data_IF_716340691922
#
_entry.id   IF_716340691922
#
_cell.length_a   1.000
_cell.length_b   1.000
_cell.length_c   1.000
_cell.angle_alpha   90.00
_cell.angle_beta   90.00
_cell.angle_gamma   90.00
#
_symmetry.space_group_name_H-M   'P 1'
#
loop_
_entity.id
_entity.type
_entity.pdbx_description
1 polymer ?
#
# COMPACT_ATOMS: atom_id res chain seq x y z
N UNK A 1 59.31 -24.01 -37.71
CA UNK A 1 58.26 -23.60 -36.45
C UNK A 1 57.10 -24.01 -36.90
N UNK A 2 56.83 -24.94 -35.66
CA UNK A 2 55.92 -25.82 -35.17
C UNK A 2 54.96 -24.85 -34.55
N UNK A 3 53.44 -25.10 -35.72
CA UNK A 3 52.16 -24.50 -34.85
C UNK A 3 51.77 -25.20 -34.00
N UNK A 4 51.88 -25.04 -32.60
CA UNK A 4 50.93 -25.59 -31.17
C UNK A 4 49.31 -25.36 -31.27
N UNK A 5 48.76 -26.38 -31.95
CA UNK A 5 47.26 -26.35 -31.91
C UNK A 5 46.63 -26.61 -30.79
N UNK A 6 46.09 -25.52 -29.68
CA UNK A 6 45.96 -25.89 -28.57
C UNK A 6 43.95 -26.41 -28.46
N UNK A 7 43.59 -27.61 -28.38
CA UNK A 7 42.74 -28.50 -27.74
C UNK A 7 41.61 -27.45 -26.77
N UNK A 8 40.79 -26.43 -26.94
CA UNK A 8 40.12 -26.14 -26.29
C UNK A 8 38.89 -26.92 -25.97
N UNK A 9 38.98 -27.68 -24.66
CA UNK A 9 37.50 -28.43 -24.36
C UNK A 9 36.21 -27.35 -24.02
N UNK A 10 34.85 -27.47 -24.47
CA UNK A 10 34.22 -26.57 -24.26
C UNK A 10 33.61 -27.76 -22.47
N UNK A 11 34.02 -26.83 -21.49
CA UNK A 11 33.35 -26.86 -20.10
C UNK A 11 31.61 -27.54 -20.11
N UNK A 12 31.19 -27.89 -20.33
CA UNK A 12 29.41 -28.40 -20.26
C UNK A 12 29.01 -28.06 -18.76
N UNK A 13 29.11 -26.67 -18.54
CA UNK A 13 28.07 -26.48 -16.68
C UNK A 13 26.52 -27.55 -17.20
N UNK A 14 26.51 -28.08 -16.39
CA UNK A 14 25.40 -28.64 -16.22
C UNK A 14 24.63 -27.86 -14.77
N UNK A 15 23.60 -26.97 -15.59
CA UNK A 15 22.81 -26.61 -14.68
C UNK A 15 21.70 -27.60 -14.02
N UNK A 16 22.16 -28.07 -13.13
CA UNK A 16 21.45 -28.81 -12.18
C UNK A 16 19.80 -27.67 -11.73
N UNK A 17 19.32 -28.06 -12.65
CA UNK A 17 17.56 -27.09 -12.07
C UNK A 17 17.24 -28.16 -11.09
N UNK A 18 17.68 -27.17 -10.01
CA UNK A 18 16.97 -28.09 -8.50
C UNK A 18 15.16 -27.40 -8.90
N UNK A 19 14.50 -28.51 -9.38
CA UNK A 19 12.56 -28.43 -8.86
C UNK A 19 12.77 -28.38 -7.90
N UNK A 20 13.44 -27.89 -6.93
CA UNK A 20 13.13 -27.44 -5.26
C UNK A 20 11.09 -27.23 -5.76
N UNK A 21 10.23 -27.64 -5.27
CA UNK A 21 8.77 -27.44 -4.77
C UNK A 21 9.01 -25.63 -4.25
N UNK A 22 8.69 -25.35 -4.85
CA UNK A 22 8.69 -23.74 -4.76
C UNK A 22 7.27 -23.22 -3.90
N UNK A 23 7.29 -23.97 -2.67
CA UNK A 23 6.23 -23.56 -1.40
C UNK A 23 5.69 -22.65 -1.40
N UNK A 24 4.39 -22.34 -1.42
CA UNK A 24 4.00 -20.87 -1.67
C UNK A 24 4.14 -20.58 -0.43
N UNK A 25 4.64 -19.16 -1.03
CA UNK A 25 5.00 -17.82 0.18
C UNK A 25 3.71 -17.74 0.86
N UNK A 26 3.96 -16.59 2.03
CA UNK A 26 3.04 -15.87 3.00
C UNK A 26 2.28 -15.42 1.92
N UNK A 27 0.76 -15.66 2.34
CA UNK A 27 0.26 -14.13 1.31
C UNK A 27 -0.38 -12.92 2.21
N UNK A 28 -0.41 -11.48 1.52
CA UNK A 28 -0.40 -10.48 2.37
C UNK A 28 -1.82 -9.96 2.42
N UNK A 29 -2.74 -10.06 4.01
CA UNK A 29 -3.91 -9.51 3.96
C UNK A 29 -3.75 -7.83 4.31
N UNK A 30 -4.89 -6.63 3.58
CA UNK A 30 -4.63 -5.65 4.17
C UNK A 30 -6.19 -5.50 4.67
N UNK A 31 -6.47 -4.84 5.90
CA UNK A 31 -7.43 -4.53 6.91
C UNK A 31 -8.20 -5.80 6.69
N UNK A 32 -8.10 -6.67 6.84
CA UNK A 32 -8.65 -7.84 6.70
C UNK A 32 -7.80 -9.09 7.33
N UNK A 33 -8.49 -10.40 7.86
CA UNK A 33 -8.19 -11.51 8.42
C UNK A 33 -8.20 -12.52 7.71
N UNK A 34 -7.22 -13.24 7.48
CA UNK A 34 -7.62 -14.83 6.54
C UNK A 34 -8.93 -15.83 7.27
N UNK A 35 -9.67 -14.99 7.72
CA UNK A 35 -11.44 -15.41 8.76
C UNK A 35 -11.98 -14.80 8.62
N UNK A 36 -12.19 -13.19 7.74
CA UNK A 36 -12.88 -12.60 7.44
C UNK A 36 -13.32 -11.79 5.76
N UNK A 37 -13.97 -12.76 5.56
CA UNK A 37 -14.98 -12.27 3.95
C UNK A 37 -15.65 -10.95 3.83
N UNK A 38 -15.26 -10.12 5.04
CA UNK A 38 -15.92 -8.87 4.78
C UNK A 38 -15.35 -8.11 3.54
N UNK A 39 -15.42 -7.56 2.22
CA UNK A 39 -14.85 -6.53 1.98
C UNK A 39 -15.77 -5.29 2.10
N UNK A 40 -15.07 -4.44 3.19
CA UNK A 40 -14.95 -3.09 3.77
C UNK A 40 -14.52 -2.08 2.73
N UNK A 41 -15.71 -1.60 2.01
CA UNK A 41 -15.23 -0.55 1.13
C UNK A 41 -14.78 0.87 2.47
N UNK A 42 -13.55 1.89 2.09
CA UNK A 42 -13.51 2.77 3.29
C UNK A 42 -13.29 4.06 2.23
N UNK A 43 -14.49 4.99 2.58
CA UNK A 43 -14.32 5.98 1.68
C UNK A 43 -13.61 7.47 2.75
N UNK A 44 -12.78 7.90 2.05
CA UNK A 44 -11.68 9.30 2.24
C UNK A 44 -11.89 10.52 1.41
N UNK A 45 -12.53 11.56 1.96
CA UNK A 45 -12.66 12.63 1.34
C UNK A 45 -12.07 13.76 1.60
N UNK A 46 -11.37 14.41 1.05
CA UNK A 46 -10.37 15.51 1.51
C UNK A 46 -10.63 16.71 1.28
N UNK A 47 -11.26 17.55 1.68
CA UNK A 47 -12.29 18.87 1.22
C UNK A 47 -10.69 19.82 0.46
N UNK A 48 -11.16 20.56 -0.10
CA UNK A 48 -9.99 22.14 -0.16
C UNK A 48 -9.38 21.75 -0.61
N UNK A 49 -8.75 20.66 -1.67
CA UNK A 49 -7.27 19.93 -1.99
C UNK A 49 -6.48 21.05 -3.17
N UNK A 50 -5.35 21.07 -3.50
CA UNK A 50 -4.88 22.07 -4.13
C UNK A 50 -3.84 21.28 -5.36
N UNK A 51 -3.66 21.41 -6.68
CA UNK A 51 -2.69 20.56 -7.25
C UNK A 51 -1.92 20.20 -6.79
N UNK A 52 -0.99 19.77 -7.33
CA UNK A 52 0.74 18.99 -7.33
C UNK A 52 1.23 19.65 -5.33
N UNK A 53 -0.13 19.00 -4.76
CA UNK A 53 0.38 19.14 -3.08
C UNK A 53 0.07 17.58 -2.79
N UNK A 54 1.33 17.13 -1.84
CA UNK A 54 0.82 15.93 -1.11
C UNK A 54 -0.10 15.75 0.24
N UNK A 55 -0.76 14.49 -0.28
CA UNK A 55 -1.68 14.26 0.82
C UNK A 55 -1.63 12.68 0.97
N UNK A 56 -0.92 12.27 2.36
CA UNK A 56 -0.92 10.99 2.99
C UNK A 56 -1.83 10.51 3.93
N UNK A 57 -1.78 9.45 3.62
CA UNK A 57 -3.62 8.66 4.13
C UNK A 57 -2.61 7.83 4.36
N UNK A 58 -3.35 7.16 5.84
CA UNK A 58 -2.43 5.43 6.20
C UNK A 58 -4.04 5.12 7.50
N UNK A 59 -3.49 4.54 8.46
CA UNK A 59 -4.48 3.76 9.06
C UNK A 59 -4.70 2.14 8.60
N UNK A 60 -4.30 2.35 8.00
CA UNK A 60 -4.36 0.52 7.41
C UNK A 60 -3.52 -0.46 7.58
N UNK A 61 -4.10 -1.09 8.11
CA UNK A 61 -2.71 -2.50 8.66
C UNK A 61 -2.86 -4.03 7.84
N UNK A 62 -1.67 -3.74 7.44
CA UNK A 62 -0.87 -5.51 6.78
C UNK A 62 -0.74 -6.44 7.58
N UNK A 63 -0.98 -7.63 7.35
CA UNK A 63 -0.32 -8.84 7.83
C UNK A 63 -0.42 -10.21 6.60
N UNK A 64 0.23 -10.75 7.19
CA UNK A 64 0.61 -12.12 7.08
C UNK A 64 -0.51 -13.61 6.98
N UNK A 65 -1.22 -14.23 6.18
CA UNK A 65 -1.04 -15.63 6.87
C UNK A 65 -0.53 -16.50 7.50
N UNK A 66 0.47 -16.76 7.71
CA UNK A 66 1.77 -17.52 7.90
C UNK A 66 2.94 -16.70 7.96
N UNK A 67 3.81 -17.41 9.05
CA UNK A 67 4.78 -16.79 9.13
C UNK A 67 6.07 -16.31 7.49
N UNK A 68 6.66 -15.06 7.88
CA UNK A 68 7.89 -15.17 6.69
C UNK A 68 7.44 -13.95 6.24
N UNK A 69 7.79 -12.81 4.71
CA UNK A 69 8.41 -12.00 4.17
C UNK A 69 7.73 -11.61 3.09
N UNK A 70 7.11 -10.61 2.08
CA UNK A 70 6.83 -9.99 1.70
C UNK A 70 7.43 -8.84 1.30
N UNK A 71 7.43 -8.33 0.18
CA UNK A 71 8.18 -7.52 -0.24
C UNK A 71 7.14 -6.31 -1.06
N UNK A 72 6.64 -5.05 -0.89
CA UNK A 72 5.63 -4.86 -1.56
C UNK A 72 6.66 -4.03 -2.77
N UNK A 73 5.91 -4.14 -4.14
CA UNK A 73 7.36 -3.72 -5.28
C UNK A 73 6.41 -2.37 -5.95
N UNK A 74 5.01 -2.56 -5.89
CA UNK A 74 4.24 -1.45 -6.66
C UNK A 74 2.82 -1.25 -6.40
N UNK A 75 2.17 -0.44 -6.10
CA UNK A 75 1.23 0.16 -5.49
C UNK A 75 0.36 0.96 -6.79
N UNK A 76 -0.76 0.87 -7.71
CA UNK A 76 -1.70 1.08 -8.72
C UNK A 76 -2.99 1.65 -8.29
N UNK A 77 -3.59 3.02 -8.80
CA UNK A 77 -4.64 2.88 -8.13
C UNK A 77 -5.77 2.16 -9.25
N UNK A 78 -6.66 2.08 -8.61
CA UNK A 78 -8.10 1.52 -9.85
C UNK A 78 -8.79 2.76 -9.60
N UNK A 79 -9.70 2.90 -10.69
CA UNK A 79 -10.55 3.77 -11.20
C UNK A 79 -10.31 5.06 -11.18
N UNK A 80 -8.85 5.71 -11.43
CA UNK A 80 -8.46 6.64 -11.08
C UNK A 80 -8.71 7.89 -12.17
N UNK A 81 -9.98 9.19 -11.69
CA UNK A 81 -10.34 10.28 -12.67
C UNK A 81 -9.95 11.27 -12.24
N UNK A 82 -9.77 12.50 -13.05
CA UNK A 82 -9.60 14.13 -12.54
C UNK A 82 -8.11 14.24 -12.01
N UNK A 83 -7.39 13.03 -12.57
CA UNK A 83 -5.97 13.88 -12.60
C UNK A 83 -5.34 13.39 -11.21
N UNK A 84 -5.74 12.26 -10.28
CA UNK A 84 -5.64 11.37 -9.37
C UNK A 84 -4.26 11.07 -9.75
N UNK A 85 -3.26 11.11 -8.61
CA UNK A 85 -2.07 10.01 -8.71
C UNK A 85 -1.54 9.37 -7.51
N UNK A 86 -0.96 8.61 -7.75
CA UNK A 86 -0.23 7.80 -6.24
C UNK A 86 1.21 8.22 -6.56
N UNK A 87 1.33 9.45 -5.91
CA UNK A 87 3.29 10.05 -5.44
C UNK A 87 3.88 9.17 -4.76
N UNK A 88 3.87 8.31 -4.05
CA UNK A 88 4.09 7.65 -2.91
C UNK A 88 3.58 6.50 -2.23
N UNK A 89 4.02 5.42 -1.91
CA UNK A 89 3.60 4.68 -0.96
C UNK A 89 4.98 4.11 0.23
N UNK A 90 4.68 3.76 1.43
CA UNK A 90 5.57 2.97 2.34
C UNK A 90 4.65 2.22 3.68
N UNK A 91 5.40 1.66 3.73
CA UNK A 91 5.02 0.83 5.26
C UNK A 91 5.78 1.29 6.69
N UNK A 92 5.43 1.12 7.94
CA UNK A 92 5.76 1.30 8.88
C UNK A 92 5.50 0.29 10.10
N UNK A 93 6.09 -0.27 10.94
CA UNK A 93 5.68 -0.41 12.00
C UNK A 93 5.27 0.16 12.76
N UNK A 94 3.87 0.12 13.65
CA UNK A 94 3.53 0.67 14.56
C UNK A 94 3.95 0.85 15.92
N UNK A 95 4.45 1.70 16.67
CA UNK A 95 4.88 1.01 17.71
C UNK A 95 3.57 2.22 18.93
N UNK A 96 3.80 1.24 20.33
CA UNK A 96 3.17 1.72 21.28
C UNK A 96 2.74 3.38 21.82
N UNK A 97 3.58 3.96 21.31
CA UNK A 97 3.93 5.45 21.33
C UNK A 97 3.52 6.00 20.22
N UNK A 98 3.19 5.45 19.37
CA UNK A 98 2.60 6.41 18.06
C UNK A 98 1.48 5.32 17.22
N UNK A 99 -0.17 6.66 17.29
CA UNK A 99 -0.88 6.59 16.32
C UNK A 99 -0.67 5.73 15.26
N UNK A 100 -2.07 5.38 14.71
CA UNK A 100 -1.61 5.71 12.67
C UNK A 100 -2.16 6.86 12.72
N UNK A 101 -1.21 6.71 11.25
CA UNK A 101 -1.23 8.23 10.87
C UNK A 101 -2.60 8.84 10.58
N UNK A 102 -3.72 8.71 9.77
CA UNK A 102 -4.81 9.19 9.44
C UNK A 102 -4.50 9.77 8.32
N UNK A 103 -4.68 11.20 8.49
CA UNK A 103 -4.76 12.09 6.88
C UNK A 103 -4.24 13.05 7.80
N UNK A 104 -3.18 13.26 6.71
CA UNK A 104 -1.94 14.43 6.71
C UNK A 104 -1.35 15.27 5.20
N UNK A 105 -1.29 16.76 5.02
CA UNK A 105 -1.02 17.12 3.97
C UNK A 105 0.84 17.55 4.24
N UNK A 106 1.27 16.14 4.53
CA UNK A 106 2.82 16.43 4.48
C UNK A 106 2.78 15.09 3.70
N UNK A 107 4.63 15.00 3.17
CA UNK A 107 5.10 14.50 2.51
C UNK A 107 5.17 12.41 3.65
N UNK A 108 5.19 11.33 3.01
CA UNK A 108 5.04 10.09 4.49
C UNK A 108 6.50 10.18 4.81
N UNK A 109 7.78 10.73 3.94
CA UNK A 109 8.94 11.11 5.11
C UNK A 109 8.97 11.68 5.84
N UNK A 110 8.18 12.56 6.04
CA UNK A 110 8.23 13.23 6.87
C UNK A 110 7.59 12.97 8.61
N UNK A 111 6.31 12.09 8.08
CA UNK A 111 5.25 11.83 8.46
C UNK A 111 6.09 10.00 9.34
N UNK A 112 7.28 9.97 9.31
CA UNK A 112 8.51 9.06 9.90
C UNK A 112 8.23 7.66 9.21
N UNK A 113 7.64 7.92 7.84
CA UNK A 113 7.86 6.76 6.88
C UNK A 113 9.04 6.54 6.28
N UNK A 114 9.81 5.30 5.72
CA UNK A 114 10.86 5.71 5.43
C UNK A 114 10.77 5.76 3.95
N UNK A 115 11.48 6.25 3.07
CA UNK A 115 11.85 6.13 2.24
C UNK A 115 11.52 5.11 0.56
N UNK A 116 12.18 4.00 1.44
CA UNK A 116 11.29 2.73 0.91
C UNK A 116 11.09 1.52 1.64
N UNK A 117 9.90 1.36 1.24
CA UNK A 117 9.14 0.64 2.11
C UNK A 117 9.81 -0.76 2.07
N UNK A 118 9.53 -1.17 4.05
CA UNK A 118 10.28 -2.32 4.26
C UNK A 118 9.54 -3.64 3.96
N UNK A 119 10.33 -4.67 4.48
CA UNK A 119 9.85 -5.84 3.93
C UNK A 119 8.23 -5.67 5.06
N UNK A 120 7.40 -6.58 4.66
CA UNK A 120 5.85 -7.04 5.60
C UNK A 120 6.52 -8.46 6.32
N UNK A 121 6.39 -8.46 7.34
CA UNK A 121 6.44 -9.97 8.55
C UNK A 121 5.80 -10.07 9.59
N UNK A 122 4.95 -9.17 9.58
CA UNK A 122 3.56 -9.13 10.74
C UNK A 122 2.67 -10.54 10.62
N UNK A 123 2.57 -11.16 11.06
CA UNK A 123 1.39 -12.52 10.96
C UNK A 123 -0.02 -11.86 11.45
N UNK A 124 -1.23 -11.97 10.76
CA UNK A 124 -2.29 -12.03 11.07
C UNK A 124 -2.86 -12.61 12.55
N UNK A 125 -2.51 -12.36 13.65
CA UNK A 125 -2.52 -12.53 14.48
C UNK A 125 -4.26 -13.07 15.30
N UNK A 126 -4.31 -14.28 15.98
CA UNK A 126 -5.91 -13.94 16.62
C UNK A 126 -5.53 -13.36 17.95
N UNK A 127 -4.25 -12.90 18.55
CA UNK A 127 -4.48 -12.35 19.71
C UNK A 127 -4.49 -10.73 19.49
N UNK A 128 -5.65 -9.85 19.80
CA UNK A 128 -6.21 -8.71 19.84
C UNK A 128 -4.78 -7.74 20.43
N UNK A 129 -3.87 -8.50 21.27
CA UNK A 129 -2.99 -7.51 22.18
C UNK A 129 -1.56 -7.79 21.65
N UNK A 130 -1.66 -8.21 20.16
CA UNK A 130 -0.29 -8.26 19.54
C UNK A 130 -0.08 -6.63 18.58
N UNK A 131 0.28 -5.48 19.51
CA UNK A 131 -0.09 -4.14 19.17
C UNK A 131 1.08 -3.82 17.85
N UNK A 132 1.74 -4.39 17.87
CA UNK A 132 2.78 -4.08 16.22
C UNK A 132 2.40 -4.95 15.26
N UNK A 133 1.54 -4.09 14.95
CA UNK A 133 0.97 -3.80 13.11
C UNK A 133 2.05 -2.92 12.21
N UNK A 134 2.05 -3.58 10.78
CA UNK A 134 2.70 -2.93 9.67
C UNK A 134 1.55 -1.89 9.45
N UNK A 135 1.55 -0.51 9.60
CA UNK A 135 0.97 -0.06 8.77
C UNK A 135 0.95 0.50 7.26
N UNK A 136 0.47 0.46 6.39
CA UNK A 136 0.48 0.98 5.10
C UNK A 136 0.12 2.47 4.87
N UNK A 137 0.97 3.27 4.46
CA UNK A 137 1.17 4.74 4.01
C UNK A 137 0.89 4.76 2.32
N UNK A 138 -0.13 6.22 2.05
CA UNK A 138 -0.12 6.40 0.67
C UNK A 138 -0.34 7.48 0.73
N UNK A 139 0.41 8.10 -0.56
CA UNK A 139 0.35 9.58 -0.65
C UNK A 139 0.16 10.07 -2.15
N UNK A 140 -1.20 10.75 -1.90
CA UNK A 140 -1.88 10.97 -3.44
C UNK A 140 -1.58 12.42 -3.46
N UNK A 141 -1.56 12.77 -4.81
CA UNK A 141 -2.01 14.29 -5.19
C UNK A 141 -3.16 14.05 -6.45
N UNK A 142 -2.91 15.63 -6.78
CA UNK A 142 -4.09 15.54 -8.24
C UNK A 142 -2.76 16.87 -9.06
N UNK A 143 -3.37 16.19 -10.66
CA UNK A 143 -2.33 17.11 -11.33
C UNK A 143 -2.93 18.26 -12.12
N UNK A 144 -4.32 18.90 -11.55
CA UNK A 144 -4.96 19.75 -11.94
C UNK A 144 -5.83 20.33 -11.01
N UNK A 145 -6.24 20.92 -10.83
CA UNK A 145 -7.65 22.10 -10.22
C UNK A 145 -8.69 20.90 -9.70
N UNK A 146 -9.36 20.46 -10.34
CA UNK A 146 -10.40 19.68 -10.53
C UNK A 146 -10.56 18.72 -9.07
N UNK A 147 -11.95 18.07 -9.09
CA UNK A 147 -11.84 17.10 -8.00
C UNK A 147 -11.06 15.85 -8.67
N UNK A 148 -10.62 14.93 -7.84
CA UNK A 148 -9.82 14.16 -8.49
C UNK A 148 -10.14 12.77 -7.65
N UNK A 149 -10.54 11.31 -7.80
CA UNK A 149 -10.93 10.32 -7.44
C UNK A 149 -10.20 9.16 -7.69
N UNK A 150 -9.86 7.67 -7.06
CA UNK A 150 -9.33 6.77 -7.10
C UNK A 150 -10.33 5.66 -6.45
N UNK A 151 -11.06 4.22 -6.68
CA UNK A 151 -11.64 3.47 -5.98
C UNK A 151 -11.30 2.72 -5.56
N UNK A 152 -9.89 2.88 -5.44
CA UNK A 152 -9.35 1.68 -4.30
C UNK A 152 -7.48 1.91 -4.86
N UNK A 153 -6.65 0.64 -4.72
CA UNK A 153 -5.40 0.65 -5.47
C UNK A 153 -5.03 -1.16 -5.42
N UNK A 154 -4.38 -1.09 -5.89
CA UNK A 154 -3.54 -2.58 -6.08
C UNK A 154 -2.32 -2.63 -5.77
N UNK A 155 -2.09 -3.41 -4.92
CA UNK A 155 -1.00 -3.60 -4.20
C UNK A 155 -0.34 -4.88 -4.78
N UNK A 156 1.05 -5.06 -5.78
CA UNK A 156 1.86 -5.74 -6.04
C UNK A 156 2.94 -6.06 -5.44
N UNK A 157 2.67 -7.06 -4.76
CA UNK A 157 3.99 -7.99 -3.73
C UNK A 157 5.02 -9.31 -4.74
N UNK A 158 6.17 -9.54 -4.06
CA UNK A 158 6.58 -10.70 -4.29
C UNK A 158 6.59 -11.22 -2.70
N UNK A 159 6.46 -12.59 -2.78
CA UNK A 159 6.41 -13.44 -2.04
C UNK A 159 7.23 -15.05 -2.85
N UNK A 160 8.27 -15.43 -1.59
CA UNK A 160 8.99 -16.85 -1.98
C UNK A 160 9.02 -16.65 -4.05
N UNK A 161 9.83 -15.43 -4.25
CA UNK A 161 10.29 -15.09 -5.20
C UNK A 161 9.25 -15.09 -6.62
N UNK A 162 7.74 -15.13 -6.10
CA UNK A 162 6.31 -15.08 -7.18
C UNK A 162 5.56 -13.76 -6.83
N UNK A 163 5.29 -13.10 -8.02
CA UNK A 163 4.54 -11.72 -7.87
C UNK A 163 3.17 -12.00 -7.57
N UNK A 164 2.60 -11.67 -6.62
CA UNK A 164 1.15 -11.48 -6.43
C UNK A 164 0.57 -10.05 -6.29
N UNK A 165 -0.91 -10.24 -6.41
CA UNK A 165 -1.72 -8.97 -5.78
C UNK A 165 -2.68 -9.02 -4.94
N UNK A 166 -3.25 -8.57 -4.49
CA UNK A 166 -4.23 -7.78 -4.06
C UNK A 166 -4.76 -6.51 -3.67
N UNK A 167 -6.17 -6.32 -4.10
CA UNK A 167 -6.85 -5.21 -4.16
C UNK A 167 -7.27 -4.55 -2.82
N UNK A 168 -7.29 -3.31 -2.97
CA UNK A 168 -8.04 -2.52 -1.43
C UNK A 168 -8.95 -1.89 -2.17
N UNK A 169 -10.07 -1.93 -1.18
CA UNK A 169 -11.20 -0.53 -1.62
C UNK A 169 -11.07 0.63 -0.82
N UNK A 170 -10.62 1.84 -1.58
CA UNK A 170 -10.37 2.76 -1.09
C UNK A 170 -11.13 3.90 -1.48
N UNK A 171 -12.09 4.27 -1.69
CA UNK A 171 -13.02 5.21 -2.19
C UNK A 171 -12.06 6.61 -1.49
N UNK A 172 -10.96 7.30 -2.54
CA UNK A 172 -10.24 8.57 -2.32
C UNK A 172 -10.79 9.77 -3.11
N UNK A 173 -11.19 10.95 -2.75
CA UNK A 173 -11.55 12.08 -3.33
C UNK A 173 -10.57 13.04 -2.68
N UNK A 174 -9.62 13.66 -3.68
CA UNK A 174 -9.43 15.04 -3.01
C UNK A 174 -10.16 16.05 -4.20
N UNK A 175 -10.64 16.95 -3.51
CA UNK A 175 -11.91 17.69 -4.26
C UNK A 175 -11.20 19.08 -3.96
N UNK A 176 -11.57 20.09 -5.15
CA UNK A 176 -11.61 21.34 -5.88
C UNK A 176 -11.64 22.16 -4.57
N UNK A 177 -11.33 23.80 -4.34
CA UNK A 177 -11.74 24.33 -2.96
C UNK A 177 -13.47 25.16 -3.11
N UNK A 178 -13.60 24.98 -4.77
CA UNK A 178 -14.98 25.81 -5.17
C UNK A 178 -15.63 24.92 -6.06
N UNK A 179 -15.84 23.83 -6.40
CA UNK A 179 -16.25 22.78 -7.34
C UNK A 179 -17.31 22.79 -6.92
N UNK A 180 -18.77 22.31 -7.50
CA UNK A 180 -20.22 22.02 -7.13
C UNK A 180 -19.92 20.80 -5.79
N UNK A 181 -19.25 19.77 -6.62
CA UNK A 181 -19.19 18.60 -5.43
C UNK A 181 -18.74 19.03 -4.04
N UNK A 182 -18.36 20.51 -3.99
CA UNK A 182 -17.24 20.56 -2.79
C UNK A 182 -18.46 20.62 -1.64
N UNK A 183 -19.76 21.08 -2.07
CA UNK A 183 -20.67 20.85 -0.78
C UNK A 183 -20.75 19.65 -0.47
N UNK A 184 -21.04 18.75 -1.37
CA UNK A 184 -21.21 17.02 -0.85
C UNK A 184 -19.99 16.54 -0.24
N UNK A 185 -18.35 17.22 -0.92
CA UNK A 185 -17.27 17.04 -0.22
C UNK A 185 -17.56 17.02 1.12
N UNK A 186 -17.85 18.74 1.41
CA UNK A 186 -17.88 19.79 2.66
C UNK A 186 -19.07 18.52 3.51
N UNK A 187 -20.38 18.22 3.19
CA UNK A 187 -21.38 17.77 3.65
C UNK A 187 -21.02 16.11 4.39
N UNK A 188 -20.22 15.26 2.86
CA UNK A 188 -19.64 14.25 3.40
C UNK A 188 -18.72 14.35 4.48
N UNK A 189 -17.75 15.26 4.18
CA UNK A 189 -16.37 15.12 5.65
C UNK A 189 -17.06 15.37 6.64
N UNK A 190 -17.88 16.30 6.93
CA UNK A 190 -18.64 16.97 8.24
C UNK A 190 -19.14 15.45 8.74
N UNK A 191 -20.07 15.09 7.81
CA UNK A 191 -20.85 13.97 8.65
C UNK A 191 -19.62 12.31 8.96
N UNK A 192 -18.88 12.19 8.35
CA UNK A 192 -17.60 11.24 8.34
C UNK A 192 -17.02 11.76 9.96
N UNK A 193 -16.98 13.12 10.12
CA UNK A 193 -16.12 13.58 11.10
C UNK A 193 -17.01 13.49 12.29
N UNK A 194 -18.25 13.62 12.30
CA UNK A 194 -18.84 13.42 13.27
C UNK A 194 -19.74 12.40 14.26
N UNK A 195 -19.38 11.33 13.09
CA UNK A 195 -19.69 10.17 13.67
C UNK A 195 -18.24 9.58 14.51
N UNK A 196 -17.33 9.73 14.29
CA UNK A 196 -16.26 9.61 14.90
C UNK A 196 -15.71 10.31 16.12
N UNK A 197 -16.75 11.17 16.52
CA UNK A 197 -16.97 11.93 17.65
C UNK A 197 -17.88 11.49 18.55
N UNK A 198 -19.01 10.83 18.17
CA UNK A 198 -20.11 10.37 19.11
C UNK A 198 -19.72 8.97 20.10
N UNK A 199 -18.50 8.41 19.89
CA UNK A 199 -18.07 6.86 20.67
C UNK A 199 -17.19 7.38 21.68
N UNK A 200 -17.01 8.87 22.20
CA UNK A 200 -16.27 8.42 23.64
C UNK A 200 -17.45 9.25 24.98
#
# INVERSE_FOLDING_TARGET
MRALTRLILPVAMVAAMVSGCAGEGPRLYLNKTPESDEDVTIGVVLPDTVAHRPYSLGGWVMCLDRPGSVTIDKVDLLDPSGGIVLQAFSSRRQSRTRGMLGEEERPLTELGFPARSPAVTTICGKDRDDILRTELGLQYGKTGDATARAAGVRVFYTSAGRQHTVDFALDVRLCAPDDMDTKQCRDMYKELRSESKGDE
#
